data_IF_073089842729
#
_entry.id   IF_073089842729
#
_cell.length_a   1.000
_cell.length_b   1.000
_cell.length_c   1.000
_cell.angle_alpha   90.00
_cell.angle_beta   90.00
_cell.angle_gamma   90.00
#
_symmetry.space_group_name_H-M   'P 1'
#
loop_
_entity.id
_entity.type
_entity.pdbx_description
1 polymer ?
#
# COMPACT_ATOMS: atom_id res chain seq x y z
N UNK A 1 21.22 19.28 -17.93
CA UNK A 1 22.25 18.14 -16.80
C UNK A 1 22.24 18.94 -15.26
N UNK A 2 21.18 18.39 -14.72
CA UNK A 2 21.06 18.98 -13.56
C UNK A 2 22.53 17.86 -12.50
N UNK A 3 23.21 18.59 -11.81
CA UNK A 3 23.99 18.14 -11.18
C UNK A 3 23.64 16.55 -10.12
N UNK A 4 24.45 15.50 -10.50
CA UNK A 4 24.16 14.37 -9.29
C UNK A 4 24.19 15.30 -7.79
N UNK A 5 23.40 15.11 -7.43
CA UNK A 5 23.63 15.68 -5.69
C UNK A 5 24.28 14.37 -4.90
N UNK A 6 25.93 14.73 -4.83
CA UNK A 6 26.14 13.97 -4.20
C UNK A 6 25.94 13.69 -2.46
N UNK A 7 25.53 12.09 -2.91
CA UNK A 7 25.08 11.59 -1.13
C UNK A 7 25.78 11.99 -0.48
N UNK A 8 25.31 12.79 1.12
CA UNK A 8 26.49 13.03 1.94
C UNK A 8 27.06 11.72 2.89
N UNK A 9 28.09 11.93 3.46
CA UNK A 9 29.06 11.15 4.23
C UNK A 9 27.93 10.05 5.02
N UNK A 10 26.74 10.99 5.69
CA UNK A 10 26.03 10.69 6.90
C UNK A 10 25.02 9.83 5.92
N UNK A 11 24.33 9.70 5.17
CA UNK A 11 23.61 9.03 3.99
C UNK A 11 23.70 8.23 3.60
N UNK A 12 25.25 8.13 3.47
CA UNK A 12 26.11 6.62 2.61
C UNK A 12 26.50 5.81 3.75
N UNK A 13 26.69 6.37 5.38
CA UNK A 13 27.03 5.56 6.34
C UNK A 13 25.26 5.08 6.85
N UNK A 14 24.62 5.87 6.91
CA UNK A 14 23.33 5.72 7.15
C UNK A 14 22.67 4.55 6.39
N UNK A 15 22.62 4.45 5.53
CA UNK A 15 22.74 3.67 4.05
C UNK A 15 23.32 2.49 4.26
N UNK A 16 24.76 1.75 4.34
CA UNK A 16 24.84 1.19 4.79
C UNK A 16 24.88 0.60 6.45
N UNK A 17 24.27 0.74 7.25
CA UNK A 17 24.10 0.66 8.57
C UNK A 17 22.65 0.12 8.42
N UNK A 18 21.80 0.67 7.59
CA UNK A 18 20.14 -0.02 7.29
C UNK A 18 20.32 -1.07 6.71
N UNK A 19 21.40 -0.92 6.08
CA UNK A 19 20.85 -2.31 4.75
C UNK A 19 21.94 -3.66 4.79
N UNK A 20 23.00 -4.09 5.94
CA UNK A 20 22.88 -5.04 6.56
C UNK A 20 22.15 -5.71 7.24
N UNK A 21 22.55 -6.99 6.72
CA UNK A 21 21.41 -8.32 7.02
C UNK A 21 20.96 -8.46 8.62
N UNK A 22 20.07 -8.84 9.37
CA UNK A 22 19.66 -8.96 10.66
C UNK A 22 20.43 -9.33 11.13
N UNK A 23 20.93 -10.43 10.62
CA UNK A 23 22.13 -11.48 11.91
C UNK A 23 23.34 -9.71 12.41
N UNK A 24 23.42 -9.54 11.29
CA UNK A 24 25.05 -8.59 11.07
C UNK A 24 24.43 -7.56 12.39
N UNK A 25 23.64 -6.59 11.87
CA UNK A 25 22.72 -5.44 12.50
C UNK A 25 23.23 -5.79 14.16
N UNK A 26 22.46 -7.15 14.41
CA UNK A 26 22.13 -8.05 15.81
C UNK A 26 23.54 -8.08 16.48
N UNK A 27 24.96 -7.98 15.31
CA UNK A 27 26.14 -7.57 16.22
C UNK A 27 26.54 -6.67 16.32
N UNK A 28 26.40 -5.41 15.62
CA UNK A 28 26.64 -3.87 16.29
C UNK A 28 26.60 -4.02 17.36
N UNK A 29 27.42 -2.40 17.51
CA UNK A 29 26.84 -1.92 19.31
C UNK A 29 25.97 -0.68 18.98
N UNK A 30 24.85 -0.94 18.00
CA UNK A 30 23.91 0.07 18.03
C UNK A 30 23.70 1.07 19.22
N UNK A 31 23.72 0.38 20.34
CA UNK A 31 23.44 1.22 21.55
C UNK A 31 24.64 1.86 22.02
N UNK A 32 25.94 2.05 21.04
CA UNK A 32 27.14 3.83 21.51
C UNK A 32 26.09 4.43 20.73
N UNK A 33 25.60 3.97 19.55
CA UNK A 33 25.18 5.48 18.61
C UNK A 33 24.05 6.86 19.85
N UNK A 34 24.14 7.51 19.31
CA UNK A 34 23.09 8.41 19.71
C UNK A 34 21.58 8.26 19.83
N UNK A 35 20.67 8.31 20.87
CA UNK A 35 19.56 7.62 20.63
C UNK A 35 18.62 7.90 19.55
N UNK A 36 18.62 8.92 18.95
CA UNK A 36 17.84 10.01 17.58
C UNK A 36 18.46 9.09 16.87
N UNK A 37 20.02 8.80 16.39
CA UNK A 37 20.53 7.84 15.10
C UNK A 37 20.08 6.73 15.66
N UNK A 38 20.10 5.99 16.71
CA UNK A 38 19.42 4.75 16.21
C UNK A 38 18.16 4.65 15.98
N UNK A 39 17.39 5.47 16.74
CA UNK A 39 15.45 5.79 16.10
C UNK A 39 15.62 5.80 14.92
N UNK A 40 16.27 6.64 14.12
CA UNK A 40 16.12 6.98 12.55
C UNK A 40 16.92 5.80 11.73
N UNK A 41 17.45 4.92 12.22
CA UNK A 41 18.06 3.68 11.79
C UNK A 41 17.36 2.54 11.55
N UNK A 42 16.88 2.37 12.83
CA UNK A 42 15.36 1.22 13.20
C UNK A 42 14.47 1.94 12.27
N UNK A 43 14.46 2.69 11.80
CA UNK A 43 13.01 3.43 11.23
C UNK A 43 13.52 3.81 9.64
N UNK A 44 14.59 3.57 9.42
CA UNK A 44 14.65 3.59 7.65
C UNK A 44 14.76 1.52 7.33
N UNK A 45 15.54 0.71 8.43
CA UNK A 45 15.32 -0.83 8.62
C UNK A 45 13.68 -0.93 8.08
N UNK A 46 12.85 -0.25 8.75
CA UNK A 46 11.14 -0.76 8.53
C UNK A 46 11.04 -0.52 7.58
N UNK A 47 10.97 0.75 7.20
CA UNK A 47 10.84 1.57 5.70
C UNK A 47 11.32 -0.12 4.28
N UNK A 48 12.55 0.10 4.53
CA UNK A 48 12.72 -1.04 3.40
C UNK A 48 12.32 -2.33 3.92
N UNK A 49 12.01 -2.66 5.00
CA UNK A 49 11.44 -3.89 4.89
C UNK A 49 9.90 -4.18 4.16
N UNK A 50 9.63 -2.95 4.39
CA UNK A 50 8.34 -2.62 4.07
C UNK A 50 7.98 -2.44 2.49
N UNK A 51 8.66 -1.57 1.79
CA UNK A 51 9.48 -1.24 0.96
C UNK A 51 9.61 -2.69 -0.26
N UNK A 52 10.64 -3.88 0.22
CA UNK A 52 11.18 -4.80 -0.16
C UNK A 52 9.62 -5.74 -0.49
N UNK A 53 9.15 -5.93 0.35
CA UNK A 53 8.26 -6.99 0.65
C UNK A 53 6.56 -6.36 -0.08
N UNK A 54 6.52 -4.78 -0.15
CA UNK A 54 5.72 -4.75 -1.62
C UNK A 54 5.80 -5.26 -2.48
N UNK A 55 7.31 -4.95 -2.83
CA UNK A 55 7.44 -5.65 -4.53
C UNK A 55 7.73 -7.07 -4.66
N UNK A 56 8.10 -7.47 -3.56
CA UNK A 56 8.36 -9.45 -3.58
C UNK A 56 7.34 -10.01 -4.42
N UNK A 57 6.57 -10.10 -4.96
CA UNK A 57 5.55 -10.83 -6.22
C UNK A 57 6.46 -10.09 -7.27
N UNK A 58 6.71 -9.06 -7.58
CA UNK A 58 7.34 -8.80 -8.96
C UNK A 58 9.00 -8.87 -9.23
N UNK A 59 9.33 -8.44 -7.93
CA UNK A 59 11.04 -8.70 -7.75
C UNK A 59 11.11 -9.05 -6.85
N UNK A 60 12.93 -9.64 -6.76
CA UNK A 60 13.64 -9.43 -5.34
C UNK A 60 14.41 -8.03 -5.50
N UNK A 61 14.12 -7.34 -5.00
CA UNK A 61 14.90 -5.84 -4.07
C UNK A 61 16.32 -6.12 -3.16
N UNK A 62 17.46 -6.04 -4.41
CA UNK A 62 18.61 -5.55 -3.95
C UNK A 62 18.92 -5.00 -3.18
N UNK A 63 19.63 -4.62 -1.84
CA UNK A 63 20.15 -3.73 -0.84
C UNK A 63 20.89 -2.86 -1.71
N UNK A 64 21.68 -3.27 -2.49
CA UNK A 64 22.27 -2.05 -3.14
C UNK A 64 21.90 -1.46 -4.30
N UNK A 65 20.03 -1.43 -4.83
CA UNK A 65 19.27 -0.94 -5.54
C UNK A 65 19.09 0.31 -4.51
N UNK A 66 19.00 0.24 -2.94
CA UNK A 66 17.83 1.43 -2.48
C UNK A 66 19.21 2.73 -2.40
N UNK A 67 18.06 3.73 -2.68
CA UNK A 67 18.90 4.97 -2.63
C UNK A 67 18.53 5.63 -1.20
N UNK A 68 19.15 6.69 -0.42
CA UNK A 68 18.96 7.12 1.11
C UNK A 68 18.77 9.01 0.67
N UNK A 69 18.19 9.43 1.00
CA UNK A 69 18.21 10.49 0.78
C UNK A 69 18.80 11.47 2.06
N UNK A 70 19.39 12.47 1.50
CA UNK A 70 19.97 13.59 3.09
C UNK A 70 19.08 13.34 4.07
N UNK A 71 17.46 13.54 4.23
CA UNK A 71 17.50 13.34 5.15
C UNK A 71 17.00 11.82 5.88
N UNK A 72 17.74 11.08 5.10
CA UNK A 72 17.96 9.92 6.19
C UNK A 72 17.24 8.79 5.77
N UNK A 73 15.84 9.22 5.14
CA UNK A 73 14.98 8.36 5.04
C UNK A 73 15.10 7.59 3.37
N UNK A 74 14.40 6.40 2.78
CA UNK A 74 14.49 5.80 1.17
C UNK A 74 14.19 7.03 0.45
N UNK A 75 15.20 7.66 -0.85
CA UNK A 75 14.46 8.32 -2.08
C UNK A 75 13.51 7.34 -2.86
N UNK A 76 12.55 7.43 -2.34
CA UNK A 76 11.75 6.30 -3.55
C UNK A 76 11.25 6.35 -4.54
N UNK A 77 12.00 7.99 -5.45
CA UNK A 77 12.00 8.10 -6.81
C UNK A 77 13.23 7.75 -7.19
N UNK A 78 14.22 7.84 -6.68
CA UNK A 78 15.52 7.44 -7.07
C UNK A 78 15.76 6.24 -7.11
N UNK A 79 15.27 5.52 -5.30
CA UNK A 79 15.37 4.32 -5.92
C UNK A 79 14.26 3.29 -6.94
N UNK A 80 13.32 3.41 -7.02
CA UNK A 80 12.38 2.90 -8.22
C UNK A 80 12.92 2.84 -9.04
N UNK A 81 13.58 4.36 -9.68
CA UNK A 81 14.35 4.27 -11.20
C UNK A 81 15.47 3.28 -11.05
N UNK A 82 16.39 3.07 -10.02
CA UNK A 82 17.83 2.57 -9.71
C UNK A 82 17.03 0.69 -9.85
N UNK A 83 15.88 0.73 -9.79
CA UNK A 83 15.16 -0.59 -9.53
C UNK A 83 14.70 -1.15 -10.89
N UNK A 84 13.59 -0.14 -11.86
CA UNK A 84 13.73 -0.25 -13.18
C UNK A 84 15.02 -0.41 -14.06
N UNK A 85 16.41 -0.05 -13.78
CA UNK A 85 17.17 0.10 -14.76
C UNK A 85 17.89 -1.21 -14.15
N UNK A 86 17.80 -1.58 -13.39
CA UNK A 86 18.68 -2.98 -12.99
C UNK A 86 18.17 -4.16 -13.17
N UNK A 87 16.66 -4.42 -13.52
CA UNK A 87 16.14 -5.29 -14.16
C UNK A 87 15.79 -5.86 -15.32
N UNK A 88 15.45 -6.94 -16.30
CA UNK A 88 14.69 -6.89 -17.14
C UNK A 88 13.35 -5.93 -18.05
N UNK A 89 13.30 -5.66 -19.22
CA UNK A 89 12.33 -4.85 -19.54
C UNK A 89 10.93 -5.15 -19.22
N UNK A 90 10.65 -6.70 -19.26
CA UNK A 90 9.15 -7.02 -18.72
C UNK A 90 8.40 -6.97 -17.01
N UNK A 91 9.77 -7.20 -16.69
CA UNK A 91 9.79 -6.84 -14.68
C UNK A 91 10.06 -5.22 -14.66
N UNK A 92 10.38 -4.54 -15.52
CA UNK A 92 11.03 -2.93 -15.27
C UNK A 92 9.05 -2.22 -15.84
N UNK A 93 8.46 -2.97 -16.85
CA UNK A 93 7.36 -2.73 -17.02
C UNK A 93 6.07 -2.95 -15.77
N UNK A 94 6.43 -4.08 -15.39
CA UNK A 94 5.78 -4.35 -13.87
C UNK A 94 6.20 -3.42 -12.93
N UNK A 95 7.05 -3.02 -12.22
CA UNK A 95 7.29 -2.19 -11.66
C UNK A 95 7.16 -0.83 -11.71
N UNK A 96 6.94 0.04 -13.05
CA UNK A 96 6.91 1.19 -13.44
C UNK A 96 4.73 1.09 -13.22
N UNK A 97 4.66 0.18 -13.93
CA UNK A 97 2.69 -0.04 -13.55
C UNK A 97 2.62 0.15 -12.21
N UNK A 98 3.10 -0.83 -11.15
CA UNK A 98 2.11 -0.72 -9.51
C UNK A 98 2.84 0.68 -9.21
N UNK A 99 3.75 1.46 -9.77
CA UNK A 99 4.16 2.78 -8.93
C UNK A 99 3.67 3.70 -9.78
N UNK A 100 2.58 3.76 -10.61
CA UNK A 100 2.44 4.47 -11.37
C UNK A 100 2.95 5.65 -12.30
N UNK A 101 4.35 4.98 -12.52
CA UNK A 101 5.01 5.66 -13.16
C UNK A 101 4.67 5.68 -14.78
N UNK A 102 3.42 6.09 -15.50
CA UNK A 102 2.94 6.06 -16.60
C UNK A 102 3.71 6.40 -17.88
N UNK A 103 4.39 7.41 -17.35
CA UNK A 103 5.41 8.05 -18.41
C UNK A 103 6.57 6.55 -18.78
N UNK A 104 6.85 6.27 -18.01
CA UNK A 104 8.48 5.00 -17.61
C UNK A 104 7.61 3.75 -18.45
N UNK A 105 6.09 3.84 -17.68
CA UNK A 105 5.80 2.56 -18.63
C UNK A 105 6.02 2.85 -20.27
N UNK A 106 5.00 3.87 -20.91
CA UNK A 106 5.12 4.17 -22.21
C UNK A 106 6.61 3.98 -22.64
N UNK A 107 7.50 4.57 -22.14
CA UNK A 107 8.72 4.19 -22.86
C UNK A 107 9.90 2.83 -22.94
N UNK A 108 9.09 2.39 -21.98
CA UNK A 108 9.59 0.53 -21.33
C UNK A 108 8.61 -0.01 -22.68
N UNK A 109 7.52 0.46 -22.95
CA UNK A 109 6.30 -0.23 -23.71
C UNK A 109 7.02 0.08 -24.85
N UNK A 110 7.83 0.79 -25.69
CA UNK A 110 8.07 1.63 -26.96
C UNK A 110 9.17 0.68 -27.34
N UNK A 111 10.09 0.08 -26.37
CA UNK A 111 11.23 -1.02 -26.47
C UNK A 111 10.78 -2.12 -26.27
N UNK A 112 9.99 -2.76 -25.82
CA UNK A 112 9.55 -4.42 -25.65
C UNK A 112 8.83 -5.04 -27.41
N UNK A 113 9.42 -6.46 -27.39
CA UNK A 113 8.92 -6.82 -28.41
C UNK A 113 7.69 -7.20 -28.12
N UNK A 114 6.35 -8.20 -29.30
CA UNK A 114 5.46 -8.35 -29.59
C UNK A 114 5.45 -9.34 -28.56
N UNK A 115 6.13 -10.12 -28.57
CA UNK A 115 6.34 -11.46 -27.24
C UNK A 115 5.89 -10.81 -25.82
N UNK A 116 6.44 -9.64 -25.42
CA UNK A 116 7.13 -9.18 -24.21
C UNK A 116 5.64 -8.67 -24.07
N UNK A 117 5.14 -7.85 -25.09
CA UNK A 117 3.36 -6.80 -25.08
C UNK A 117 2.49 -7.87 -24.77
N UNK A 118 2.68 -8.95 -25.94
CA UNK A 118 1.94 -10.10 -25.46
C UNK A 118 1.77 -10.93 -24.18
N UNK A 119 2.30 -11.05 -23.95
CA UNK A 119 2.85 -11.51 -21.99
C UNK A 119 2.27 -10.19 -21.30
N UNK A 120 2.85 -9.52 -21.11
CA UNK A 120 1.89 -8.24 -20.25
C UNK A 120 0.36 -7.66 -20.57
N UNK A 121 0.00 -7.90 -21.83
CA UNK A 121 -1.30 -7.61 -21.76
C UNK A 121 -2.38 -8.58 -21.43
N UNK A 122 -1.60 -9.97 -21.18
CA UNK A 122 -2.11 -11.06 -20.56
C UNK A 122 -1.88 -11.19 -19.21
N UNK A 123 -0.94 -10.47 -18.36
CA UNK A 123 -0.77 -10.72 -17.21
C UNK A 123 -1.67 -11.13 -16.17
N UNK A 124 -1.71 -11.66 -15.24
CA UNK A 124 -2.54 -12.41 -14.01
C UNK A 124 -2.82 -10.98 -13.33
N UNK A 125 -2.12 -9.74 -12.96
CA UNK A 125 -2.04 -8.64 -12.80
C UNK A 125 -3.26 -7.71 -12.88
N UNK A 126 -4.20 -6.89 -12.63
CA UNK A 126 -5.01 -6.73 -13.22
C UNK A 126 -4.66 -4.90 -13.14
N UNK A 127 -3.66 -4.73 -12.48
CA UNK A 127 -2.48 -3.28 -12.47
C UNK A 127 -1.59 -2.96 -13.56
N UNK A 128 -1.03 -3.95 -14.08
CA UNK A 128 -0.42 -4.26 -15.59
C UNK A 128 -1.29 -4.16 -16.29
N UNK A 129 -1.98 -5.05 -16.54
CA UNK A 129 -2.73 -5.38 -17.66
C UNK A 129 -3.28 -3.67 -17.77
N UNK A 130 -4.04 -2.93 -16.93
CA UNK A 130 -4.67 -1.58 -17.50
C UNK A 130 -3.68 -0.81 -17.66
N UNK A 131 -2.41 -0.72 -16.72
CA UNK A 131 -1.06 -0.21 -17.46
C UNK A 131 -1.35 -0.05 -19.22
N UNK A 132 -0.75 -1.33 -19.71
CA UNK A 132 -0.56 -1.75 -21.05
C UNK A 132 -2.01 -1.38 -22.30
N UNK A 133 -3.02 -1.98 -21.40
CA UNK A 133 -4.29 -1.16 -22.07
C UNK A 133 -4.30 0.41 -22.20
N UNK A 134 -4.48 0.99 -21.19
CA UNK A 134 -3.94 2.33 -20.94
C UNK A 134 -2.96 2.86 -22.07
N UNK A 135 -1.85 2.43 -22.55
CA UNK A 135 -0.96 3.37 -23.66
C UNK A 135 -1.26 2.49 -24.56
N UNK A 136 -2.29 1.57 -25.13
CA UNK A 136 -2.74 0.48 -26.34
C UNK A 136 -3.95 1.54 -26.56
N UNK A 137 -4.55 2.46 -25.96
CA UNK A 137 -5.98 2.90 -26.15
C UNK A 137 -7.27 2.04 -25.59
N UNK A 138 -6.98 1.12 -24.64
CA UNK A 138 -8.00 0.23 -25.03
C UNK A 138 -8.71 0.62 -23.45
N UNK A 139 -10.12 -0.01 -23.64
CA UNK A 139 -10.96 0.57 -21.91
C UNK A 139 -10.31 0.16 -20.73
N UNK A 140 -9.18 0.51 -20.48
CA UNK A 140 -8.70 -0.12 -19.24
C UNK A 140 -9.29 0.41 -17.71
N UNK A 141 -10.24 1.74 -17.85
CA UNK A 141 -10.79 2.04 -16.97
C UNK A 141 -11.85 0.74 -16.11
N UNK A 142 -12.36 -0.22 -17.06
CA UNK A 142 -12.88 -1.58 -16.73
C UNK A 142 -11.91 -2.28 -15.31
N UNK A 143 -10.87 -2.16 -15.33
CA UNK A 143 -10.44 -2.53 -14.02
C UNK A 143 -9.99 -1.75 -12.96
N UNK A 144 -10.89 -0.88 -13.07
CA UNK A 144 -11.07 0.06 -11.61
C UNK A 144 -10.86 -0.83 -9.64
N UNK A 145 -12.09 -1.59 -10.09
CA UNK A 145 -12.19 -2.56 -9.19
C UNK A 145 -11.10 -3.64 -8.87
N UNK A 146 -10.08 -4.27 -9.77
CA UNK A 146 -9.94 -4.93 -9.71
C UNK A 146 -8.05 -4.58 -9.46
N UNK A 147 -7.65 -3.70 -10.24
CA UNK A 147 -6.59 -2.45 -9.47
C UNK A 147 -6.69 -2.05 -8.46
N UNK A 148 -8.03 -1.55 -7.57
CA UNK A 148 -7.46 -0.77 -6.22
C UNK A 148 -7.97 -2.56 -5.57
N UNK A 149 -8.38 -2.87 -5.65
CA UNK A 149 -8.47 -4.41 -4.83
C UNK A 149 -6.58 -5.09 -4.82
N UNK A 150 -5.66 -4.99 -6.09
CA UNK A 150 -4.72 -5.67 -6.11
C UNK A 150 -3.63 -4.71 -5.39
N UNK A 151 -3.68 -3.26 -5.64
CA UNK A 151 -2.91 -2.08 -4.96
C UNK A 151 -3.06 -2.55 -3.69
N UNK A 152 -4.21 -2.36 -2.84
CA UNK A 152 -4.65 -2.30 -1.39
C UNK A 152 -4.08 -3.88 -1.13
N UNK A 153 -4.17 -4.63 -1.78
CA UNK A 153 -3.74 -5.98 -1.11
C UNK A 153 -2.50 -6.05 -1.03
N UNK A 154 -1.65 -5.53 -2.25
CA UNK A 154 -0.31 -5.35 -2.09
C UNK A 154 0.65 -4.55 -1.13
N UNK A 155 -0.06 -3.56 -1.03
CA UNK A 155 0.52 -2.23 -0.24
C UNK A 155 0.96 -1.11 -1.29
N UNK A 156 0.49 -1.21 -2.48
CA UNK A 156 1.12 -0.20 -3.64
C UNK A 156 0.46 0.59 -3.47
N UNK A 157 0.55 1.98 -2.62
CA UNK A 157 -0.10 3.36 -2.63
C UNK A 157 0.24 4.32 -3.81
N UNK A 158 1.02 4.05 -4.57
CA UNK A 158 1.28 5.30 -5.66
C UNK A 158 0.02 4.92 -6.69
N UNK A 159 -0.16 3.19 -6.87
CA UNK A 159 -1.22 3.23 -7.74
C UNK A 159 -2.61 3.15 -7.18
N UNK A 160 -2.67 3.23 -5.60
CA UNK A 160 -4.16 2.92 -5.32
C UNK A 160 -4.76 4.61 -5.61
N UNK A 161 -3.69 5.66 -4.97
CA UNK A 161 -4.03 6.82 -5.03
C UNK A 161 -4.23 7.44 -6.61
N UNK A 162 -3.43 6.42 -7.46
CA UNK A 162 -4.06 7.36 -8.86
C UNK A 162 -5.37 6.56 -9.36
N UNK A 163 -5.97 5.38 -9.16
CA UNK A 163 -7.22 5.19 -8.88
C UNK A 163 -7.98 5.76 -8.26
N UNK A 164 -7.65 5.77 -7.33
CA UNK A 164 -8.70 6.43 -5.97
C UNK A 164 -9.24 8.00 -6.58
N UNK A 165 -8.10 8.89 -7.24
CA UNK A 165 -8.58 10.13 -7.84
C UNK A 165 -9.15 9.79 -8.75
N UNK A 166 -8.78 8.85 -9.64
CA UNK A 166 -9.18 8.76 -11.18
C UNK A 166 -10.51 8.63 -10.84
N UNK A 167 -11.68 7.99 -9.94
CA UNK A 167 -13.00 7.16 -9.63
C UNK A 167 -13.82 8.82 -9.36
N UNK A 168 -12.40 9.36 -8.38
CA UNK A 168 -13.00 10.71 -7.61
C UNK A 168 -13.20 10.81 -6.43
N UNK A 169 -12.67 9.78 -5.26
CA UNK A 169 -12.81 9.19 -4.13
C UNK A 169 -11.30 9.83 -3.77
N UNK A 170 -10.87 11.28 -3.47
CA UNK A 170 -9.89 11.60 -3.51
C UNK A 170 -9.90 12.33 -2.25
N UNK A 171 -9.10 11.77 -1.05
CA UNK A 171 -9.44 12.30 0.22
C UNK A 171 -7.93 13.29 0.76
N UNK A 172 -7.89 13.79 1.63
CA UNK A 172 -6.72 14.37 2.43
C UNK A 172 -5.94 13.72 2.98
N UNK A 173 -4.74 13.13 1.97
CA UNK A 173 -3.87 12.46 3.02
C UNK A 173 -3.05 13.24 4.24
N UNK A 174 -3.13 12.09 5.75
CA UNK A 174 -2.95 12.38 6.67
C UNK A 174 -1.44 12.90 6.62
N UNK A 175 -0.91 14.16 7.71
CA UNK A 175 0.36 14.69 7.48
C UNK A 175 1.89 13.78 8.08
N UNK A 176 1.25 12.36 8.07
CA UNK A 176 2.76 11.84 8.17
C UNK A 176 3.37 10.90 7.43
N UNK A 177 3.44 11.61 6.17
CA UNK A 177 4.06 10.88 5.12
C UNK A 177 5.40 11.85 5.23
N UNK A 178 6.41 11.12 4.61
CA UNK A 178 7.97 11.45 3.96
C UNK A 178 7.60 12.53 2.99
N UNK A 179 8.35 13.52 3.03
CA UNK A 179 8.90 14.64 1.56
C UNK A 179 8.56 13.41 0.60
N UNK A 180 9.70 12.56 0.44
CA UNK A 180 9.85 11.82 -0.61
C UNK A 180 8.60 10.98 -1.19
N UNK A 181 8.07 10.42 -0.25
CA UNK A 181 6.61 9.57 -0.84
C UNK A 181 5.61 10.70 -1.24
N UNK A 182 5.71 11.71 -0.84
CA UNK A 182 4.45 12.54 -0.95
C UNK A 182 4.34 12.87 -2.54
N UNK A 183 5.83 13.62 -2.66
CA UNK A 183 6.21 13.37 -3.88
C UNK A 183 5.85 12.45 -4.82
N UNK A 184 5.97 10.99 -4.72
CA UNK A 184 5.24 10.34 -5.60
C UNK A 184 4.07 10.00 -5.64
N UNK A 185 2.80 10.51 -4.09
CA UNK A 185 1.86 10.34 -4.20
C UNK A 185 0.99 11.47 -4.89
N UNK A 186 1.67 12.55 -4.82
CA UNK A 186 1.24 13.74 -5.89
C UNK A 186 1.44 13.98 -7.58
N UNK A 187 2.50 12.85 -7.85
CA UNK A 187 2.49 13.02 -8.95
C UNK A 187 1.51 12.00 -9.68
N UNK A 188 1.05 10.66 -8.58
CA UNK A 188 0.32 9.81 -9.35
C UNK A 188 -1.24 10.35 -9.25
N UNK A 189 -1.63 11.24 -8.47
CA UNK A 189 -2.59 12.27 -8.62
C UNK A 189 -3.27 13.40 -9.53
N UNK A 190 -1.77 14.23 -9.67
CA UNK A 190 -1.83 14.70 -11.17
C UNK A 190 -1.52 13.70 -11.98
N UNK A 191 -1.55 12.66 -12.43
CA UNK A 191 -1.42 11.96 -13.75
C UNK A 191 -3.12 11.75 -13.65
N UNK A 192 -3.87 11.47 -12.43
CA UNK A 192 -5.18 10.91 -12.54
C UNK A 192 -5.98 11.97 -12.70
N UNK A 193 -5.77 13.40 -12.51
CA UNK A 193 -6.53 14.64 -12.54
C UNK A 193 -6.52 15.01 -14.20
N UNK A 194 -4.86 14.85 -14.84
CA UNK A 194 -4.79 14.76 -16.31
C UNK A 194 -5.36 13.99 -16.79
N UNK A 195 -5.80 12.73 -16.65
CA UNK A 195 -6.96 11.69 -17.34
C UNK A 195 -7.85 12.16 -17.20
N UNK A 196 -8.46 12.73 -16.37
CA UNK A 196 -9.74 12.65 -16.06
C UNK A 196 -9.91 14.14 -16.87
N UNK A 197 -9.58 15.09 -17.33
CA UNK A 197 -9.40 16.10 -18.50
C UNK A 197 -9.24 15.90 -19.61
N UNK A 198 -8.86 14.64 -20.27
CA UNK A 198 -8.27 14.18 -21.28
C UNK A 198 -9.75 13.83 -22.29
N UNK A 199 -10.65 14.50 -23.63
CA UNK A 199 -11.39 14.05 -24.42
C UNK A 199 -11.48 12.72 -24.79
N UNK A 200 -11.07 12.06 -24.85
CA UNK A 200 -11.16 10.58 -24.95
C UNK A 200 -11.60 9.67 -23.50
N UNK A 201 -11.44 10.60 -21.90
CA UNK A 201 -11.88 10.09 -21.12
C UNK A 201 -13.63 9.48 -20.71
N UNK A 202 -13.30 8.26 -20.37
CA UNK A 202 -14.62 7.45 -20.46
C UNK A 202 -14.98 7.63 -19.51
N UNK A 203 -16.09 8.36 -19.07
CA UNK A 203 -16.34 8.68 -17.24
C UNK A 203 -17.53 7.93 -17.35
N UNK A 204 -18.52 7.74 -18.22
CA UNK A 204 -19.08 6.48 -17.88
C UNK A 204 -18.82 4.87 -17.36
N UNK A 205 -17.79 4.95 -17.42
CA UNK A 205 -16.90 2.86 -17.45
C UNK A 205 -16.57 3.61 -15.95
N UNK A 206 -17.01 4.76 -14.92
CA UNK A 206 -15.91 4.44 -13.75
C UNK A 206 -17.28 4.55 -12.84
N UNK A 207 -17.21 3.92 -11.64
CA UNK A 207 -18.59 3.90 -10.44
C UNK A 207 -18.73 5.02 -10.14
N UNK A 208 -20.11 4.74 -10.20
CA UNK A 208 -21.04 5.22 -9.56
C UNK A 208 -20.79 5.70 -8.14
N UNK A 209 -21.08 6.42 -7.34
CA UNK A 209 -21.10 6.91 -5.97
C UNK A 209 -21.14 5.72 -4.83
N UNK A 210 -22.45 5.35 -4.91
CA UNK A 210 -23.01 3.87 -4.42
C UNK A 210 -22.04 2.85 -4.39
N UNK A 211 -21.36 2.54 -5.76
CA UNK A 211 -20.38 1.42 -5.76
C UNK A 211 -18.65 2.13 -5.58
N UNK A 212 -18.56 3.39 -5.59
CA UNK A 212 -17.28 3.92 -5.13
C UNK A 212 -17.25 3.57 -3.22
N UNK A 213 -18.77 4.14 -2.74
CA UNK A 213 -18.47 4.16 -1.44
C UNK A 213 -18.46 2.09 -1.11
N UNK A 214 -18.87 1.54 -1.64
CA UNK A 214 -19.02 0.33 -1.54
C UNK A 214 -17.59 -0.53 -2.29
N UNK A 215 -16.96 0.32 -2.91
CA UNK A 215 -15.24 -0.63 -3.13
C UNK A 215 -14.53 0.22 -2.04
N UNK A 216 -14.51 1.26 -1.77
CA UNK A 216 -13.70 1.65 -0.42
C UNK A 216 -13.70 0.98 0.81
N UNK A 217 -15.28 0.52 1.28
CA UNK A 217 -15.03 0.25 2.04
C UNK A 217 -14.72 -1.55 2.09
N UNK A 218 -14.33 -2.14 0.67
CA UNK A 218 -13.90 -3.36 0.39
C UNK A 218 -12.14 -3.46 0.73
N UNK A 219 -11.71 -2.05 0.05
CA UNK A 219 -9.97 -1.66 0.86
C UNK A 219 -10.20 -1.53 1.70
N UNK A 220 -10.85 -1.11 2.75
CA UNK A 220 -10.07 -0.93 4.22
C UNK A 220 -10.51 -2.15 4.74
N UNK A 221 -11.36 -3.33 3.96
CA UNK A 221 -11.30 -4.75 4.76
C UNK A 221 -10.15 -5.51 4.32
N UNK A 222 -9.49 -5.31 2.91
CA UNK A 222 -8.34 -5.68 2.40
C UNK A 222 -7.13 -5.40 2.60
N UNK A 223 -7.05 -3.90 3.19
CA UNK A 223 -5.75 -3.32 3.67
C UNK A 223 -5.52 -4.27 5.36
N UNK A 224 -6.51 -4.01 5.70
CA UNK A 224 -6.63 -4.57 6.95
C UNK A 224 -6.30 -6.24 6.95
N UNK A 225 -6.86 -6.78 6.06
CA UNK A 225 -6.75 -8.78 6.36
C UNK A 225 -5.15 -8.81 5.76
N UNK A 226 -4.31 -7.94 5.12
CA UNK A 226 -2.75 -8.39 4.11
C UNK A 226 -2.21 -7.42 5.01
N UNK A 227 -2.53 -6.68 6.24
CA UNK A 227 -1.65 -6.02 7.25
C UNK A 227 -0.98 -4.68 6.53
N UNK A 228 -1.83 -4.17 5.43
CA UNK A 228 -1.34 -2.96 4.68
C UNK A 228 -1.50 -1.91 5.45
N UNK A 229 -1.07 -1.31 6.96
CA UNK A 229 -1.54 -0.50 7.62
C UNK A 229 -1.36 0.78 7.09
N UNK A 230 -0.42 1.13 6.32
CA UNK A 230 0.17 2.60 5.11
C UNK A 230 -0.94 2.80 4.40
N UNK A 231 -1.65 1.42 3.75
CA UNK A 231 -3.13 1.88 2.70
C UNK A 231 -4.18 2.30 3.46
N UNK A 232 -4.38 1.44 4.85
CA UNK A 232 -5.40 2.24 5.38
C UNK A 232 -5.46 3.44 6.09
N UNK A 233 -4.44 4.11 6.56
CA UNK A 233 -4.16 5.61 6.50
C UNK A 233 -4.83 6.31 5.51
N UNK A 234 -4.37 5.39 4.30
CA UNK A 234 -4.62 6.45 3.02
C UNK A 234 -6.11 6.43 2.77
N UNK A 235 -7.22 5.74 3.48
CA UNK A 235 -8.30 5.24 3.35
C UNK A 235 -9.29 6.19 4.09
N UNK A 236 -10.57 6.61 3.96
CA UNK A 236 -11.05 7.33 4.74
C UNK A 236 -12.08 5.80 5.57
N UNK A 237 -12.11 6.13 6.77
CA UNK A 237 -12.42 4.31 7.85
C UNK A 237 -13.87 5.21 8.31
N UNK A 238 -14.64 6.02 7.37
CA UNK A 238 -16.36 6.19 7.54
C UNK A 238 -17.23 5.28 7.39
N UNK A 239 -17.11 4.41 7.00
CA UNK A 239 -18.05 3.04 6.24
C UNK A 239 -17.48 2.07 6.10
N UNK A 240 -17.45 0.83 6.55
CA UNK A 240 -16.78 -0.09 6.77
C UNK A 240 -18.16 -1.39 6.18
N UNK A 241 -19.32 -1.10 6.72
CA UNK A 241 -20.31 -2.01 7.05
C UNK A 241 -20.57 -2.54 5.81
N UNK A 242 -20.61 -2.36 5.15
CA UNK A 242 -20.75 -2.70 3.66
C UNK A 242 -20.62 -3.57 2.85
N UNK A 243 -18.48 -4.03 3.30
CA UNK A 243 -18.14 -4.65 3.11
C UNK A 243 -18.36 -6.18 3.90
N UNK A 244 -18.76 -5.89 4.99
CA UNK A 244 -19.08 -7.29 5.78
C UNK A 244 -19.33 -8.11 5.71
N UNK A 245 -20.81 -7.61 4.73
CA UNK A 245 -21.64 -8.85 4.04
C UNK A 245 -20.76 -10.22 3.00
N UNK A 246 -19.70 -9.41 2.81
CA UNK A 246 -18.88 -10.02 1.65
C UNK A 246 -17.79 -10.64 2.18
N UNK A 247 -17.03 -10.06 3.70
CA UNK A 247 -15.83 -10.87 3.92
C UNK A 247 -16.73 -11.44 5.44
N UNK A 248 -17.77 -11.75 5.75
CA UNK A 248 -18.21 -12.47 6.55
C UNK A 248 -19.71 -12.85 6.59
N UNK A 249 -20.00 -13.42 5.53
CA UNK A 249 -21.52 -13.61 4.69
C UNK A 249 -22.13 -14.59 5.66
N UNK A 250 -21.74 -15.08 6.46
CA UNK A 250 -22.36 -15.81 7.58
C UNK A 250 -22.86 -14.79 8.79
N UNK A 251 -22.09 -14.07 8.93
CA UNK A 251 -21.88 -13.35 10.24
C UNK A 251 -21.29 -13.53 11.13
N UNK A 252 -20.28 -14.53 11.15
CA UNK A 252 -19.53 -14.82 11.96
C UNK A 252 -18.29 -14.43 11.78
N UNK A 253 -17.80 -13.79 13.23
CA UNK A 253 -15.99 -12.78 13.22
C UNK A 253 -15.54 -14.28 13.22
N UNK A 254 -14.09 -13.66 12.28
CA UNK A 254 -12.97 -14.60 12.06
C UNK A 254 -12.24 -14.26 13.43
N UNK A 255 -11.68 -15.62 14.09
CA UNK A 255 -10.42 -15.17 15.14
C UNK A 255 -9.20 -14.45 14.73
N UNK A 256 -8.64 -14.86 13.79
CA UNK A 256 -7.66 -14.41 12.92
C UNK A 256 -7.64 -12.89 12.51
N UNK A 257 -8.84 -12.55 12.22
CA UNK A 257 -9.25 -11.02 11.56
C UNK A 257 -9.01 -10.32 12.62
N UNK A 258 -9.77 -10.53 13.80
CA UNK A 258 -9.59 -9.83 15.49
C UNK A 258 -8.35 -9.84 16.32
N UNK A 259 -7.25 -10.78 15.83
CA UNK A 259 -6.15 -10.57 16.21
C UNK A 259 -5.26 -9.81 15.27
N UNK A 260 -5.06 -10.11 14.32
CA UNK A 260 -4.97 -8.85 13.13
C UNK A 260 -5.44 -6.85 13.64
N UNK A 261 -6.88 -6.89 14.09
CA UNK A 261 -7.19 -5.61 13.95
C UNK A 261 -6.22 -5.45 15.73
N UNK A 262 -6.86 -6.77 16.65
CA UNK A 262 -5.56 -5.84 18.05
C UNK A 262 -4.50 -6.33 17.86
N UNK A 263 -3.81 -6.57 17.49
CA UNK A 263 -2.09 -6.91 16.81
C UNK A 263 -1.73 -5.30 15.86
N UNK A 264 -2.89 -4.52 15.62
CA UNK A 264 -2.42 -3.00 14.81
C UNK A 264 -1.05 -2.67 15.25
N UNK A 265 -0.56 -1.76 14.18
CA UNK A 265 0.07 -0.53 15.22
C UNK A 265 -0.39 0.61 16.19
N UNK A 266 0.30 0.87 16.60
CA UNK A 266 -0.36 2.16 17.47
C UNK A 266 -0.85 3.32 16.93
N UNK A 267 -0.24 4.16 15.56
CA UNK A 267 -0.51 4.95 15.19
C UNK A 267 -1.45 4.96 14.01
N UNK A 268 -2.22 3.32 13.65
CA UNK A 268 -3.39 2.78 13.33
C UNK A 268 -4.16 2.61 14.13
N UNK A 269 -4.12 2.51 15.81
CA UNK A 269 -5.43 1.87 16.51
C UNK A 269 -6.65 2.68 16.54
N UNK A 270 -6.85 3.79 16.42
CA UNK A 270 -7.88 4.23 16.27
C UNK A 270 -8.79 3.69 15.14
N UNK A 271 -8.32 3.72 13.68
CA UNK A 271 -8.86 3.85 12.42
C UNK A 271 -9.76 1.76 12.99
N UNK A 272 -8.33 0.99 13.34
CA UNK A 272 -8.70 -0.57 13.62
C UNK A 272 -9.83 -0.78 14.89
N UNK A 273 -9.29 -0.48 16.20
CA UNK A 273 -10.50 0.11 16.76
C UNK A 273 -12.17 0.40 16.46
N UNK A 274 -12.26 1.57 15.53
CA UNK A 274 -13.60 1.61 14.59
C UNK A 274 -13.80 0.82 13.84
N UNK A 275 -13.37 0.14 13.06
CA UNK A 275 -13.29 -0.81 12.57
C UNK A 275 -14.45 -2.18 13.31
N UNK A 276 -13.20 -2.74 14.42
CA UNK A 276 -13.70 -3.71 15.22
C UNK A 276 -14.83 -3.27 15.84
N UNK A 277 -15.26 -2.23 16.24
CA UNK A 277 -16.75 -1.58 16.75
C UNK A 277 -17.57 -1.30 15.89
N UNK A 278 -17.37 -1.35 14.34
CA UNK A 278 -18.52 -1.37 13.84
C UNK A 278 -18.83 -2.78 13.04
N UNK A 279 -17.82 -3.87 13.59
CA UNK A 279 -17.80 -5.37 13.08
C UNK A 279 -18.58 -5.75 14.15
N UNK A 280 -18.67 -5.34 15.32
CA UNK A 280 -19.31 -6.48 16.60
C UNK A 280 -20.54 -5.49 17.01
N UNK A 281 -20.78 -5.01 16.21
CA UNK A 281 -21.98 -4.16 16.47
C UNK A 281 -23.28 -4.88 15.19
N UNK A 282 -22.54 -4.91 13.70
CA UNK A 282 -22.88 -5.55 12.67
C UNK A 282 -23.03 -7.14 12.90
N UNK A 283 -22.10 -8.02 13.56
CA UNK A 283 -22.79 -9.10 13.50
C UNK A 283 -24.04 -9.35 15.11
N UNK A 284 -24.21 -10.56 14.44
CA UNK A 284 -25.27 -11.21 15.07
C UNK A 284 -25.16 -11.09 16.64
N UNK A 285 -25.98 -10.79 17.50
CA UNK A 285 -25.75 -10.83 19.29
C UNK A 285 -25.50 -11.91 19.60
N UNK A 286 -26.15 -13.09 18.90
CA UNK A 286 -25.56 -14.75 19.99
C UNK A 286 -24.35 -14.90 18.80
N UNK A 287 -23.89 -14.56 17.52
CA UNK A 287 -22.41 -14.92 17.28
C UNK A 287 -21.24 -14.12 18.15
N UNK A 288 -21.48 -13.06 18.58
CA UNK A 288 -20.84 -12.48 19.57
C UNK A 288 -20.61 -12.57 21.36
N UNK A 289 -21.88 -13.14 21.65
CA UNK A 289 -21.58 -14.22 22.48
C UNK A 289 -20.79 -15.51 22.39
N UNK A 290 -21.38 -16.44 21.49
CA UNK A 290 -20.27 -17.35 21.49
C UNK A 290 -18.56 -17.20 21.07
N UNK A 291 -18.73 -15.72 20.51
CA UNK A 291 -17.29 -15.16 20.16
C UNK A 291 -16.35 -14.81 21.80
N UNK A 292 -17.31 -14.58 22.35
CA UNK A 292 -16.74 -14.29 23.64
C UNK A 292 -16.61 -15.51 24.67
N UNK A 293 -17.62 -16.14 24.31
CA UNK A 293 -16.91 -17.33 24.83
C UNK A 293 -15.85 -18.67 24.20
N UNK A 294 -15.46 -18.05 22.93
CA UNK A 294 -13.85 -19.02 21.99
C UNK A 294 -13.02 -18.21 22.39
N UNK A 295 -12.99 -16.75 23.02
CA UNK A 295 -11.85 -15.63 23.14
C UNK A 295 -11.52 -15.97 24.50
N UNK A 296 -12.47 -16.86 25.52
CA UNK A 296 -12.59 -16.61 27.50
C UNK A 296 -10.95 -17.24 27.45
N UNK A 297 -9.80 -17.85 27.02
CA UNK A 297 -8.73 -18.24 27.26
C UNK A 297 -7.65 -17.59 26.64
N UNK A 298 -7.86 -16.57 25.49
CA UNK A 298 -6.85 -15.22 25.09
C UNK A 298 -7.02 -14.93 25.88
N UNK A 299 -6.64 -13.76 26.49
CA UNK A 299 -6.60 -12.66 27.44
C UNK A 299 -5.90 -11.51 26.85
N UNK A 300 -5.58 -11.23 25.33
CA UNK A 300 -5.40 -10.75 24.97
C UNK A 300 -6.46 -10.17 23.87
N UNK A 301 -7.20 -11.07 23.32
CA UNK A 301 -8.55 -10.84 22.56
C UNK A 301 -9.51 -10.53 23.27
N UNK A 302 -9.60 -11.34 25.06
CA UNK A 302 -10.52 -10.69 25.73
C UNK A 302 -10.62 -9.70 26.22
N UNK A 303 -9.38 -9.10 25.96
CA UNK A 303 -9.31 -7.31 26.83
C UNK A 303 -9.69 -6.90 25.88
N UNK A 304 -8.43 -6.77 24.66
CA UNK A 304 -9.57 -6.07 23.29
C UNK A 304 -10.80 -5.94 22.74
N UNK A 305 -11.50 -7.07 23.21
CA UNK A 305 -13.50 -6.69 22.42
C UNK A 305 -14.23 -6.27 23.82
N UNK A 306 -13.80 -6.57 25.39
CA UNK A 306 -14.31 -6.06 25.70
C UNK A 306 -13.79 -4.61 26.48
N UNK A 307 -12.73 -3.99 26.09
CA UNK A 307 -12.45 -2.42 25.87
C UNK A 307 -13.68 -1.94 24.72
N UNK A 308 -13.47 -2.83 23.79
CA UNK A 308 -14.36 -2.03 22.13
C UNK A 308 -15.99 -2.35 23.14
N UNK A 309 -16.48 -3.33 23.29
CA UNK A 309 -17.86 -3.35 23.56
C UNK A 309 -18.42 -1.92 25.24
N UNK A 310 -17.31 -1.66 26.06
CA UNK A 310 -17.77 -0.60 26.98
C UNK A 310 -17.73 0.49 26.88
N UNK A 311 -17.41 1.18 25.60
CA UNK A 311 -18.22 2.22 24.67
C UNK A 311 -18.89 2.75 23.94
N UNK A 312 -19.63 1.35 24.05
CA UNK A 312 -21.09 0.66 22.60
C UNK A 312 -22.32 1.18 23.75
N UNK A 313 -22.08 0.76 24.93
CA UNK A 313 -22.87 1.10 25.78
C UNK A 313 -23.41 2.59 26.35
#
# INVERSE_FOLDING_TARGET
MTAESVASLQSNCMRLLALVGDTTFSLLPITLLPASLSDLVEQLRQDVKLFVRAHQSIVDIQPTWICVSSACRIDYPATLMRCIEATDPTTAFQLAAVNALHQRCVTIWNSLDYSQRGHLNKSPNPVVVAAAWRITERPYLLFYDDACSTAARNGWSTVLQFWLTLIGDEHELEPELGPEEAILLEEARNDARNVRQQPEFRAHLLPQNDERQRLVARLIIIAVKNQQWHILNQLPVDDAEEAFYHFFPDGRIQLSFLHILASSPRWVRSKTDWIARALLKWAPRLDVERLRADIRCDLFLTKFVESLLKDVQ
#
